data_IF_961082429835
#
_entry.id   IF_961082429835
#
_cell.length_a   1.000
_cell.length_b   1.000
_cell.length_c   1.000
_cell.angle_alpha   90.00
_cell.angle_beta   90.00
_cell.angle_gamma   90.00
#
_symmetry.space_group_name_H-M   'P 1'
#
loop_
_entity.id
_entity.type
_entity.pdbx_description
1 polymer ?
#
# COMPACT_ATOMS: atom_id res chain seq x y z
N UNK A 1 60.18 -26.99 -18.84
CA UNK A 1 60.67 -27.43 -17.24
C UNK A 1 60.05 -26.65 -16.53
N UNK A 2 59.21 -27.29 -15.58
CA UNK A 2 59.06 -26.54 -13.86
C UNK A 2 57.71 -26.78 -14.15
N UNK A 3 57.41 -27.54 -13.52
CA UNK A 3 55.76 -28.16 -13.01
C UNK A 3 55.42 -27.98 -11.84
N UNK A 4 54.34 -27.44 -10.94
CA UNK A 4 54.26 -27.84 -9.60
C UNK A 4 53.22 -26.14 -8.99
N UNK A 5 52.33 -26.32 -8.61
CA UNK A 5 51.45 -27.42 -8.27
C UNK A 5 49.85 -26.48 -7.64
N UNK A 6 48.66 -26.74 -8.07
CA UNK A 6 47.28 -26.30 -7.61
C UNK A 6 46.87 -26.87 -6.54
N UNK A 7 46.76 -26.26 -4.88
CA UNK A 7 46.05 -27.52 -4.22
C UNK A 7 44.40 -27.77 -4.15
N UNK A 8 44.47 -29.12 -4.45
CA UNK A 8 43.26 -30.39 -3.89
C UNK A 8 41.69 -29.51 -3.47
N UNK A 9 41.31 -29.46 -4.58
CA UNK A 9 39.31 -29.52 -3.77
C UNK A 9 38.95 -30.86 -3.31
N UNK A 10 38.46 -30.93 -2.61
CA UNK A 10 38.02 -32.05 -2.17
C UNK A 10 36.40 -32.51 -2.67
N UNK A 11 36.47 -33.89 -2.73
CA UNK A 11 34.78 -34.36 -3.65
C UNK A 11 33.57 -34.13 -3.45
N UNK A 12 33.23 -34.40 -4.50
CA UNK A 12 31.17 -34.49 -4.49
C UNK A 12 31.40 -35.59 -3.77
N UNK A 13 30.35 -35.31 -2.93
CA UNK A 13 29.48 -36.98 -2.35
C UNK A 13 28.56 -37.05 -3.57
N UNK A 14 28.06 -38.06 -4.21
CA UNK A 14 27.37 -39.25 -5.22
C UNK A 14 26.51 -39.73 -4.48
N UNK A 15 24.96 -38.96 -4.47
CA UNK A 15 24.01 -39.71 -4.16
C UNK A 15 23.72 -40.82 -5.51
N UNK A 16 23.03 -41.99 -4.49
CA UNK A 16 23.30 -42.92 -5.46
C UNK A 16 21.75 -43.10 -5.47
N UNK A 17 20.81 -43.35 -6.53
CA UNK A 17 20.13 -43.78 -7.03
C UNK A 17 19.77 -45.10 -7.39
N UNK A 18 18.73 -45.79 -6.11
CA UNK A 18 18.26 -46.77 -6.82
C UNK A 18 16.26 -46.94 -7.16
N UNK A 19 16.58 -47.08 -8.54
CA UNK A 19 15.50 -47.51 -8.90
C UNK A 19 14.34 -48.48 -8.28
N UNK A 20 13.20 -47.94 -9.02
CA UNK A 20 11.81 -49.40 -8.61
C UNK A 20 11.18 -48.35 -10.13
N UNK A 21 11.04 -49.37 -10.85
CA UNK A 21 10.16 -49.07 -11.95
C UNK A 21 8.21 -49.73 -11.53
N UNK A 22 7.19 -48.61 -11.87
CA UNK A 22 5.67 -49.61 -11.36
C UNK A 22 5.00 -48.41 -12.25
N UNK A 23 4.61 -48.66 -13.37
CA UNK A 23 3.75 -48.19 -14.31
C UNK A 23 2.02 -48.00 -13.38
N UNK A 24 1.42 -47.38 -13.65
CA UNK A 24 0.23 -47.24 -13.02
C UNK A 24 -0.35 -46.07 -13.51
N UNK A 25 -1.26 -45.98 -14.35
CA UNK A 25 -1.68 -45.31 -14.72
C UNK A 25 -3.08 -45.03 -13.46
N UNK A 26 -3.62 -43.53 -13.54
CA UNK A 26 -4.49 -43.37 -12.61
C UNK A 26 -5.65 -42.42 -13.00
N UNK A 27 -6.91 -42.70 -14.05
CA UNK A 27 -7.81 -42.07 -14.65
C UNK A 27 -8.53 -41.26 -13.75
N UNK A 28 -8.89 -40.18 -14.49
CA UNK A 28 -9.53 -38.70 -13.38
C UNK A 28 -10.90 -39.22 -12.92
N UNK A 29 -11.14 -38.40 -11.66
CA UNK A 29 -12.35 -38.09 -11.25
C UNK A 29 -12.51 -36.53 -10.87
N UNK A 30 -12.94 -35.98 -11.97
CA UNK A 30 -12.80 -34.49 -11.32
C UNK A 30 -14.17 -34.66 -10.82
N UNK A 31 -14.75 -34.02 -9.57
CA UNK A 31 -16.46 -33.97 -8.90
C UNK A 31 -16.72 -32.85 -9.78
N UNK A 32 -18.04 -33.24 -10.61
CA UNK A 32 -18.82 -32.06 -11.24
C UNK A 32 -19.59 -31.31 -10.89
N UNK A 33 -19.39 -29.64 -11.34
CA UNK A 33 -20.11 -28.77 -10.88
C UNK A 33 -21.36 -29.36 -11.11
N UNK A 34 -22.42 -29.08 -9.79
CA UNK A 34 -23.84 -28.67 -9.81
C UNK A 34 -24.27 -27.01 -10.44
N UNK A 35 -24.40 -26.36 -11.36
CA UNK A 35 -24.94 -25.12 -11.36
C UNK A 35 -26.63 -25.17 -11.06
N UNK A 36 -27.06 -24.20 -10.48
CA UNK A 36 -28.20 -23.72 -10.05
C UNK A 36 -28.26 -22.60 -10.14
N UNK A 37 -29.12 -22.33 -10.64
CA UNK A 37 -29.98 -21.58 -11.62
C UNK A 37 -29.55 -20.06 -10.80
N UNK A 38 -29.89 -19.52 -11.37
CA UNK A 38 -29.32 -17.84 -11.51
C UNK A 38 -30.55 -16.74 -11.32
N UNK A 39 -30.02 -15.95 -10.40
CA UNK A 39 -31.20 -14.91 -10.09
C UNK A 39 -30.59 -13.14 -10.19
N UNK A 40 -31.09 -12.03 -10.84
CA UNK A 40 -30.43 -11.32 -11.16
C UNK A 40 -30.15 -10.02 -10.04
N UNK A 41 -28.82 -10.56 -9.24
CA UNK A 41 -28.26 -9.96 -8.38
C UNK A 41 -26.96 -10.33 -7.81
N UNK A 42 -26.13 -10.20 -8.01
CA UNK A 42 -25.06 -10.88 -7.78
C UNK A 42 -24.55 -10.70 -6.50
N UNK A 43 -24.38 -11.31 -5.55
CA UNK A 43 -23.69 -11.69 -4.15
C UNK A 43 -24.42 -13.22 -3.63
N UNK A 44 -23.58 -14.01 -3.68
CA UNK A 44 -23.52 -15.56 -3.43
C UNK A 44 -22.78 -15.82 -2.35
N UNK A 45 -23.06 -15.71 -0.83
CA UNK A 45 -22.54 -16.45 0.06
C UNK A 45 -22.55 -17.90 0.34
N UNK A 46 -21.65 -18.15 0.79
CA UNK A 46 -21.11 -19.90 1.29
C UNK A 46 -20.88 -19.68 2.51
N UNK A 47 -22.27 -20.06 3.15
CA UNK A 47 -22.59 -20.57 4.38
C UNK A 47 -22.58 -22.02 4.68
N UNK A 48 -20.96 -22.39 5.26
CA UNK A 48 -20.49 -23.85 5.75
C UNK A 48 -21.12 -23.98 7.17
N UNK A 49 -22.04 -24.73 7.52
CA UNK A 49 -22.37 -25.55 8.52
C UNK A 49 -21.12 -26.69 8.96
N UNK A 50 -21.21 -26.48 10.29
CA UNK A 50 -20.27 -27.22 11.08
C UNK A 50 -21.19 -28.74 11.69
N UNK A 51 -20.42 -29.53 11.25
CA UNK A 51 -20.78 -30.56 11.60
C UNK A 51 -19.72 -31.39 12.38
N UNK A 52 -19.37 -32.19 13.59
CA UNK A 52 -18.59 -32.75 14.26
C UNK A 52 -18.79 -34.31 13.98
N UNK A 53 -17.92 -35.06 13.53
CA UNK A 53 -17.65 -36.09 13.57
C UNK A 53 -16.45 -36.85 13.31
N UNK A 54 -15.62 -37.62 14.57
CA UNK A 54 -15.02 -38.93 14.25
C UNK A 54 -13.58 -38.36 14.35
N UNK A 55 -12.62 -38.76 15.28
CA UNK A 55 -11.35 -39.21 15.33
C UNK A 55 -11.35 -40.03 14.06
N UNK A 56 -10.17 -40.34 13.24
CA UNK A 56 -9.38 -41.66 13.56
C UNK A 56 -7.78 -41.03 13.82
N UNK A 57 -6.51 -42.20 14.89
CA UNK A 57 -5.11 -42.66 14.90
C UNK A 57 -4.79 -43.17 13.75
N UNK A 58 -3.63 -42.74 13.43
CA UNK A 58 -2.77 -42.98 12.20
C UNK A 58 -1.73 -41.97 11.71
N UNK A 59 -0.55 -42.94 12.85
CA UNK A 59 0.39 -42.17 12.22
C UNK A 59 1.01 -42.70 11.07
N UNK A 60 1.26 -41.90 10.34
CA UNK A 60 2.51 -41.88 8.60
C UNK A 60 3.01 -41.15 8.24
N UNK A 61 4.26 -41.32 8.49
CA UNK A 61 5.30 -40.38 8.11
C UNK A 61 5.31 -39.66 6.71
N UNK A 62 5.16 -38.49 6.24
CA UNK A 62 5.93 -38.20 5.02
C UNK A 62 6.91 -37.33 5.38
N UNK A 63 8.31 -37.56 4.54
CA UNK A 63 9.77 -36.82 4.76
C UNK A 63 9.71 -35.64 4.36
N UNK A 64 10.05 -34.67 5.10
CA UNK A 64 11.13 -33.87 5.23
C UNK A 64 10.62 -32.26 4.08
N UNK A 65 10.22 -31.62 4.53
CA UNK A 65 10.52 -29.79 4.16
C UNK A 65 10.08 -29.69 5.57
N UNK A 66 11.27 -28.82 5.91
CA UNK A 66 11.06 -28.71 7.36
C UNK A 66 10.60 -27.36 7.50
N UNK A 67 9.02 -26.87 7.83
CA UNK A 67 8.50 -26.03 8.01
C UNK A 67 8.76 -26.19 9.49
N UNK A 68 9.56 -25.60 10.68
CA UNK A 68 9.70 -25.02 11.76
C UNK A 68 8.37 -24.79 12.19
N UNK A 69 7.17 -25.22 12.84
CA UNK A 69 6.26 -24.90 13.60
C UNK A 69 6.83 -24.90 14.85
N UNK A 70 6.56 -23.22 15.31
CA UNK A 70 6.70 -23.03 16.63
C UNK A 70 5.66 -22.41 16.94
N UNK A 71 4.77 -22.90 17.84
CA UNK A 71 3.22 -21.64 18.25
C UNK A 71 2.95 -21.13 17.40
N UNK A 72 2.81 -21.16 15.91
CA UNK A 72 2.69 -20.38 14.68
C UNK A 72 1.91 -19.14 14.05
N UNK A 73 2.21 -18.05 14.70
CA UNK A 73 1.91 -16.89 13.70
C UNK A 73 2.67 -17.03 12.82
N UNK A 74 1.65 -16.70 11.74
CA UNK A 74 2.44 -16.09 10.44
C UNK A 74 2.96 -15.08 10.17
N UNK A 75 4.42 -15.38 9.96
CA UNK A 75 5.15 -13.88 9.69
C UNK A 75 4.49 -13.42 8.18
N UNK A 76 4.06 -12.16 8.15
CA UNK A 76 3.26 -11.86 7.03
C UNK A 76 4.98 -11.18 6.09
N UNK A 77 4.81 -11.32 5.07
CA UNK A 77 5.80 -10.61 3.98
C UNK A 77 5.25 -9.38 3.26
N UNK A 78 5.94 -8.26 4.17
CA UNK A 78 5.63 -6.82 3.76
C UNK A 78 6.42 -6.25 3.16
N UNK A 79 6.15 -5.12 2.10
CA UNK A 79 6.73 -4.55 0.85
C UNK A 79 6.28 -3.25 0.84
N UNK A 80 7.34 -2.35 1.73
CA UNK A 80 6.57 -0.98 1.94
C UNK A 80 7.64 -0.01 1.11
N UNK A 81 7.17 0.84 0.07
CA UNK A 81 8.30 1.76 -0.63
C UNK A 81 7.85 2.68 -0.14
N UNK A 82 9.30 3.37 -0.12
CA UNK A 82 9.95 4.82 0.62
C UNK A 82 9.83 5.90 -0.97
N UNK A 83 8.95 6.51 -1.20
CA UNK A 83 8.65 7.47 -1.91
C UNK A 83 9.66 8.47 -1.21
N UNK A 84 11.12 9.25 -2.39
CA UNK A 84 11.56 9.87 -2.05
C UNK A 84 12.29 10.39 -3.68
N UNK A 85 12.67 11.93 -3.82
CA UNK A 85 13.03 12.86 -4.84
C UNK A 85 14.21 13.77 -5.03
N UNK A 86 15.34 13.16 -3.39
CA UNK A 86 16.03 13.65 -3.22
C UNK A 86 16.96 12.37 -2.49
N UNK A 87 18.21 12.47 -2.40
CA UNK A 87 19.28 11.56 -1.31
C UNK A 87 18.68 12.16 0.66
N UNK A 88 18.52 10.38 0.81
CA UNK A 88 18.20 10.57 1.99
C UNK A 88 19.04 9.38 2.81
N UNK A 89 18.96 9.42 3.98
CA UNK A 89 18.92 8.15 5.39
C UNK A 89 18.21 7.48 5.49
N UNK A 90 18.02 6.05 4.19
CA UNK A 90 16.99 5.20 4.20
C UNK A 90 17.24 3.99 5.27
N UNK A 91 15.88 3.54 6.12
CA UNK A 91 16.25 2.55 6.98
C UNK A 91 16.35 1.08 6.62
N UNK A 92 16.93 0.02 7.55
CA UNK A 92 17.52 -0.69 6.87
C UNK A 92 16.88 -1.94 7.26
N UNK A 93 15.48 -1.86 7.67
CA UNK A 93 15.00 -2.95 7.62
C UNK A 93 14.16 -3.09 6.15
N UNK A 94 14.01 -5.14 6.42
CA UNK A 94 13.86 -5.31 4.67
C UNK A 94 12.48 -5.24 4.21
N UNK A 95 11.43 -5.11 5.10
CA UNK A 95 9.99 -4.55 4.23
C UNK A 95 10.49 -3.45 3.90
N UNK A 96 11.14 -2.36 3.45
CA UNK A 96 11.37 -1.31 3.09
C UNK A 96 11.78 -1.13 1.56
N UNK A 97 11.82 -0.87 0.48
CA UNK A 97 12.51 -0.39 -0.61
C UNK A 97 12.30 1.38 -1.14
N UNK A 98 13.25 2.09 -0.90
CA UNK A 98 13.24 3.27 -1.62
C UNK A 98 13.00 3.23 -2.94
N UNK A 99 12.20 4.09 -3.24
CA UNK A 99 11.34 4.27 -4.68
C UNK A 99 12.21 6.39 -5.35
N UNK A 100 12.83 6.38 -6.23
CA UNK A 100 13.28 7.53 -6.73
C UNK A 100 11.44 7.90 -7.84
N UNK A 101 10.94 8.81 -7.39
CA UNK A 101 9.73 9.04 -7.37
C UNK A 101 10.11 10.24 -8.41
N UNK A 102 9.12 10.12 -9.67
CA UNK A 102 9.72 11.41 -10.70
C UNK A 102 10.85 11.42 -12.04
N UNK A 103 11.41 10.34 -11.53
CA UNK A 103 12.81 9.77 -11.94
C UNK A 103 13.19 10.48 -13.32
N UNK A 104 12.28 10.45 -14.19
CA UNK A 104 12.24 10.28 -15.74
C UNK A 104 13.48 12.26 -16.06
N UNK A 105 14.62 11.69 -16.45
CA UNK A 105 15.11 12.86 -16.85
C UNK A 105 16.25 13.23 -15.80
N UNK A 106 16.26 12.59 -14.88
CA UNK A 106 16.93 12.76 -13.80
C UNK A 106 17.98 11.90 -12.98
N UNK A 107 19.48 12.32 -12.43
CA UNK A 107 20.22 11.36 -11.78
C UNK A 107 19.24 10.53 -10.80
N UNK A 108 19.70 9.18 -10.50
CA UNK A 108 18.77 8.49 -9.48
C UNK A 108 19.55 8.66 -8.62
N UNK A 109 18.44 8.74 -7.55
CA UNK A 109 18.97 8.85 -5.90
C UNK A 109 19.27 7.69 -5.41
N UNK A 110 20.77 7.67 -4.83
CA UNK A 110 21.10 6.73 -4.65
C UNK A 110 19.94 5.72 -3.74
N UNK A 111 20.62 4.57 -3.99
CA UNK A 111 20.04 3.34 -3.13
C UNK A 111 18.58 2.92 -3.43
N UNK A 112 18.17 3.94 -4.04
CA UNK A 112 16.44 3.67 -4.22
C UNK A 112 16.30 3.31 -5.88
N UNK A 113 15.54 2.07 -5.61
CA UNK A 113 15.29 1.66 -7.40
C UNK A 113 14.27 3.38 -7.89
N UNK A 114 13.99 3.29 -9.20
CA UNK A 114 13.57 3.96 -10.27
C UNK A 114 12.15 3.81 -10.62
N UNK A 115 10.99 4.72 -10.62
CA UNK A 115 10.03 4.66 -11.01
C UNK A 115 9.82 4.64 -12.27
N UNK A 116 10.80 5.03 -13.09
CA UNK A 116 10.39 4.97 -14.86
C UNK A 116 10.89 3.80 -15.57
N UNK A 117 10.45 2.69 -14.75
CA UNK A 117 10.88 1.63 -15.42
C UNK A 117 9.89 0.45 -15.62
N UNK A 118 9.62 0.11 -16.35
CA UNK A 118 8.17 -1.23 -16.47
C UNK A 118 6.81 -0.48 -16.53
N UNK A 119 5.93 -0.47 -16.17
CA UNK A 119 4.51 -0.25 -16.57
C UNK A 119 4.55 1.28 -15.09
N UNK A 120 4.73 2.38 -16.09
CA UNK A 120 4.88 3.56 -15.31
C UNK A 120 4.07 4.80 -15.91
N UNK A 121 4.16 5.87 -14.53
CA UNK A 121 3.16 7.17 -15.36
C UNK A 121 4.14 8.04 -14.14
N UNK A 122 5.81 8.15 -14.49
CA UNK A 122 6.86 9.07 -13.65
C UNK A 122 6.93 10.41 -14.12
N UNK A 123 6.31 10.45 -15.14
CA UNK A 123 6.09 11.68 -16.13
C UNK A 123 5.45 12.51 -15.48
N UNK A 124 4.25 11.58 -15.34
CA UNK A 124 3.45 12.91 -14.63
C UNK A 124 3.36 13.03 -12.80
N UNK A 125 4.70 12.97 -12.20
CA UNK A 125 4.79 13.32 -11.01
C UNK A 125 4.69 14.34 -10.50
N UNK A 126 4.99 15.74 -11.35
CA UNK A 126 4.41 17.10 -11.14
C UNK A 126 3.26 17.26 -10.82
N UNK A 127 1.94 16.05 -11.04
CA UNK A 127 0.65 16.15 -10.92
C UNK A 127 0.18 15.61 -9.70
N UNK A 128 0.94 14.06 -9.91
CA UNK A 128 0.20 12.52 -9.45
C UNK A 128 1.59 12.64 -7.38
N UNK A 129 2.32 13.66 -7.75
CA UNK A 129 3.07 13.63 -6.74
C UNK A 129 3.97 11.92 -6.16
N UNK A 130 3.83 11.26 -5.24
CA UNK A 130 4.16 10.24 -4.74
C UNK A 130 3.14 9.05 -5.04
N UNK A 131 2.09 9.59 -5.89
CA UNK A 131 0.77 8.25 -6.52
C UNK A 131 1.66 7.84 -7.69
N UNK A 132 2.92 8.28 -8.15
CA UNK A 132 3.90 7.57 -9.13
C UNK A 132 4.74 6.47 -8.77
N UNK A 133 4.94 6.42 -7.72
CA UNK A 133 5.93 5.04 -6.93
C UNK A 133 4.31 4.06 -6.15
N UNK A 134 3.72 4.84 -6.19
CA UNK A 134 2.48 4.05 -5.44
C UNK A 134 1.94 3.07 -7.15
N UNK A 135 1.54 3.51 -7.95
CA UNK A 135 1.93 3.28 -9.70
C UNK A 135 2.08 2.32 -9.87
N UNK A 136 3.48 2.51 -9.52
CA UNK A 136 4.78 1.73 -9.98
C UNK A 136 4.47 0.16 -8.92
N UNK A 137 4.43 0.53 -7.68
CA UNK A 137 4.28 -0.70 -6.91
C UNK A 137 3.28 -1.56 -6.88
N UNK A 138 2.00 -0.83 -7.57
CA UNK A 138 0.65 -1.56 -7.90
C UNK A 138 0.68 -2.17 -9.07
N UNK A 139 1.73 -2.19 -10.50
CA UNK A 139 2.23 -2.68 -11.48
C UNK A 139 3.40 -3.27 -11.27
N UNK A 140 4.50 -3.28 -10.96
CA UNK A 140 5.56 -3.77 -10.46
C UNK A 140 6.76 -4.57 -9.88
N UNK A 141 5.47 -4.35 -8.28
CA UNK A 141 5.77 -4.51 -7.06
C UNK A 141 6.04 -6.08 -7.15
N UNK A 142 6.64 -6.87 -6.29
CA UNK A 142 7.08 -7.84 -6.06
C UNK A 142 5.50 -8.67 -4.90
N UNK A 143 5.26 -9.66 -5.17
CA UNK A 143 4.52 -10.33 -4.61
C UNK A 143 4.58 -10.19 -3.12
N UNK A 144 3.90 -9.80 -2.27
CA UNK A 144 3.83 -9.47 -0.69
C UNK A 144 2.04 -10.02 -0.04
N UNK A 145 2.39 -10.14 1.07
CA UNK A 145 1.18 -10.40 1.86
C UNK A 145 0.52 -8.70 2.18
N UNK A 146 1.68 -7.88 2.35
CA UNK A 146 1.33 -6.88 2.61
C UNK A 146 2.22 -5.88 1.98
N UNK A 147 1.32 -4.62 1.33
CA UNK A 147 1.57 -3.74 0.47
C UNK A 147 1.67 -2.09 1.52
N UNK A 148 2.90 -1.16 1.10
CA UNK A 148 2.34 0.02 1.82
C UNK A 148 3.21 0.89 1.01
N UNK A 149 3.14 2.21 1.13
CA UNK A 149 3.76 3.70 0.96
C UNK A 149 3.93 4.31 2.13
N UNK A 150 5.02 4.42 1.88
CA UNK A 150 5.66 5.82 3.06
C UNK A 150 6.64 7.21 2.59
N UNK A 151 6.45 7.98 2.81
CA UNK A 151 7.11 9.05 2.18
C UNK A 151 8.99 9.01 2.90
N UNK A 152 9.73 9.78 2.62
CA UNK A 152 11.31 9.74 2.53
C UNK A 152 11.64 10.00 3.97
N UNK A 153 10.54 11.20 5.08
CA UNK A 153 10.76 11.29 6.24
C UNK A 153 9.86 11.58 6.87
N UNK A 154 8.47 10.39 6.36
CA UNK A 154 7.77 10.35 7.19
C UNK A 154 7.23 8.57 7.48
N UNK A 155 7.19 8.17 8.64
CA UNK A 155 6.99 6.87 8.82
C UNK A 155 5.98 6.82 10.16
N UNK A 156 5.89 5.54 9.90
CA UNK A 156 4.76 4.80 10.97
C UNK A 156 5.65 4.97 12.25
N UNK A 157 4.95 5.00 13.79
CA UNK A 157 5.89 4.63 15.02
C UNK A 157 6.11 3.33 14.89
N UNK A 158 7.40 2.47 15.23
CA UNK A 158 7.42 0.93 15.65
C UNK A 158 8.69 1.14 16.65
N UNK A 159 8.94 0.44 16.74
CA UNK A 159 10.37 -0.73 17.50
C UNK A 159 11.60 -0.78 16.53
N UNK A 160 11.09 -0.50 14.92
CA UNK A 160 12.61 -0.31 14.69
C UNK A 160 13.61 0.71 14.37
N UNK A 161 14.87 0.82 14.24
CA UNK A 161 15.74 2.13 14.23
C UNK A 161 15.41 2.25 13.17
N UNK A 162 15.28 3.91 12.97
CA UNK A 162 15.74 5.34 11.71
C UNK A 162 17.10 5.45 12.06
N UNK A 163 18.30 5.46 11.19
CA UNK A 163 19.18 6.13 10.85
C UNK A 163 19.59 7.53 11.48
N UNK A 164 18.34 8.33 10.92
CA UNK A 164 18.51 9.71 11.52
C UNK A 164 17.37 10.22 12.00
N UNK A 165 16.68 9.38 12.70
CA UNK A 165 14.84 9.40 13.35
C UNK A 165 14.95 8.85 14.32
N UNK A 166 13.13 9.10 15.10
CA UNK A 166 12.98 7.95 15.98
C UNK A 166 12.60 6.98 15.32
N UNK A 167 12.16 5.61 15.94
CA UNK A 167 12.12 4.24 15.57
C UNK A 167 10.60 4.58 15.38
N UNK A 168 11.00 3.68 14.03
CA UNK A 168 9.37 3.51 12.69
C UNK A 168 9.21 1.98 12.90
N UNK A 169 7.76 1.51 12.72
CA UNK A 169 7.35 0.36 12.21
C UNK A 169 8.63 -0.62 11.09
N UNK A 170 9.02 -1.60 12.14
CA UNK A 170 9.45 -2.58 11.21
C UNK A 170 8.98 -4.17 10.78
N UNK A 171 9.51 -4.65 10.42
CA UNK A 171 9.26 -6.47 9.69
C UNK A 171 8.35 -7.16 11.30
N UNK A 172 8.53 -6.56 12.41
CA UNK A 172 8.26 -7.20 13.68
C UNK A 172 6.84 -6.81 14.43
N UNK A 173 6.88 -5.19 13.60
CA UNK A 173 5.68 -4.53 14.15
C UNK A 173 4.65 -4.80 13.34
N UNK A 174 4.42 -5.96 12.22
CA UNK A 174 3.52 -5.52 10.95
C UNK A 174 2.04 -6.25 11.64
N UNK A 175 2.34 -7.54 11.82
CA UNK A 175 1.67 -7.98 12.44
C UNK A 175 0.54 -6.89 13.62
N UNK A 176 1.13 -6.73 14.59
CA UNK A 176 0.63 -6.33 15.49
C UNK A 176 -0.46 -4.97 15.05
N UNK A 177 0.27 -4.12 14.24
CA UNK A 177 -0.16 -2.72 13.54
C UNK A 177 -1.63 -3.28 13.03
N UNK A 178 -1.44 -4.14 12.34
CA UNK A 178 -2.81 -4.59 11.23
C UNK A 178 -3.70 -5.21 12.38
N UNK A 179 -3.20 -6.07 13.38
CA UNK A 179 -4.35 -7.10 14.13
C UNK A 179 -5.29 -7.98 12.95
N UNK A 180 -7.13 -7.75 13.50
CA UNK A 180 -7.65 -8.52 12.51
C UNK A 180 -8.08 -7.49 11.12
N UNK A 181 -7.22 -6.48 11.07
CA UNK A 181 -7.36 -5.65 9.99
C UNK A 181 -7.27 -5.44 8.80
N UNK A 182 -7.51 -4.82 7.55
CA UNK A 182 -6.82 -5.06 6.40
C UNK A 182 -5.92 -3.71 6.05
N UNK A 183 -6.53 -2.71 7.05
CA UNK A 183 -6.11 -1.76 6.32
C UNK A 183 -5.19 -0.88 7.57
N UNK A 184 -4.19 -0.14 7.78
CA UNK A 184 -3.76 0.96 8.70
C UNK A 184 -3.44 2.16 8.34
N UNK A 185 -3.81 3.08 8.59
CA UNK A 185 -3.63 4.46 7.91
C UNK A 185 -2.70 5.18 9.14
N UNK A 186 -2.31 6.35 8.98
CA UNK A 186 -2.29 7.34 9.45
C UNK A 186 -3.03 8.00 10.59
N UNK A 187 -2.47 7.90 11.60
CA UNK A 187 -3.59 8.71 12.81
C UNK A 187 -4.09 10.38 12.42
N UNK A 188 -5.54 10.25 12.29
CA UNK A 188 -6.03 11.67 11.73
C UNK A 188 -6.02 12.42 11.97
N UNK A 189 -5.56 13.36 11.71
CA UNK A 189 -5.30 15.00 11.98
C UNK A 189 -6.99 15.34 12.17
N UNK A 190 -6.94 16.49 13.44
CA UNK A 190 -8.33 16.94 14.12
C UNK A 190 -7.98 18.20 13.15
N UNK A 191 -8.96 18.93 12.70
CA UNK A 191 -9.24 20.28 11.94
C UNK A 191 -9.96 21.27 12.85
N UNK A 192 -10.59 20.93 14.10
CA UNK A 192 -11.59 21.05 15.07
C UNK A 192 -12.56 22.34 14.50
N UNK A 193 -12.44 23.80 14.02
CA UNK A 193 -12.96 24.03 13.37
C UNK A 193 -13.61 24.40 11.97
N UNK A 194 -12.19 23.66 10.91
CA UNK A 194 -13.05 23.24 9.10
C UNK A 194 -13.52 21.76 9.07
N UNK A 195 -13.93 22.04 8.02
CA UNK A 195 -14.22 20.81 7.44
C UNK A 195 -13.20 20.40 6.26
N UNK A 196 -12.98 19.46 5.79
CA UNK A 196 -11.90 18.49 4.99
C UNK A 196 -12.06 19.50 3.92
N UNK A 197 -13.41 19.43 3.49
CA UNK A 197 -13.67 20.53 2.10
C UNK A 197 -13.36 21.95 2.37
N UNK A 198 -13.85 22.33 3.63
CA UNK A 198 -13.56 23.86 3.69
C UNK A 198 -11.80 24.24 4.03
N UNK A 199 -11.47 23.41 4.59
CA UNK A 199 -9.33 23.43 4.62
C UNK A 199 -9.07 22.94 3.83
N UNK A 200 -9.64 22.19 2.11
CA UNK A 200 -9.08 22.18 0.87
C UNK A 200 -8.81 23.94 0.35
N UNK A 201 -10.29 24.16 0.38
CA UNK A 201 -11.02 25.33 -0.41
C UNK A 201 -10.24 26.21 0.09
N UNK A 202 -9.65 26.39 1.28
CA UNK A 202 -8.77 27.58 1.72
C UNK A 202 -6.92 27.36 1.25
N UNK A 203 -6.90 25.88 0.54
CA UNK A 203 -5.31 25.65 0.48
C UNK A 203 -5.14 25.42 -0.82
N UNK A 204 -5.77 25.38 -1.62
CA UNK A 204 -5.87 24.53 -2.88
C UNK A 204 -7.73 25.46 -3.75
N UNK A 205 -7.68 24.72 -5.09
CA UNK A 205 -9.01 24.89 -6.01
C UNK A 205 -10.38 24.15 -5.43
N UNK A 206 -11.32 24.70 -4.81
CA UNK A 206 -12.52 23.68 -4.72
C UNK A 206 -12.97 22.52 -5.69
N UNK A 207 -12.85 23.66 -6.94
CA UNK A 207 -13.41 22.71 -8.05
C UNK A 207 -12.78 21.36 -8.48
N UNK A 208 -11.32 20.85 -8.22
CA UNK A 208 -10.83 20.63 -8.19
C UNK A 208 -11.90 18.70 -7.25
N UNK A 209 -12.51 19.39 -6.14
CA UNK A 209 -13.15 18.60 -5.24
C UNK A 209 -14.58 18.43 -6.00
N UNK A 210 -14.90 19.46 -6.57
CA UNK A 210 -16.42 18.99 -7.04
C UNK A 210 -16.25 18.18 -8.48
N UNK A 211 -14.99 18.27 -9.02
CA UNK A 211 -14.86 17.57 -10.27
C UNK A 211 -14.88 15.97 -9.85
N UNK A 212 -13.96 15.79 -8.62
CA UNK A 212 -13.52 14.33 -8.07
C UNK A 212 -15.02 13.92 -8.05
N UNK A 213 -15.63 14.83 -6.93
CA UNK A 213 -17.01 13.99 -6.91
C UNK A 213 -18.32 13.65 -8.10
N UNK A 214 -17.93 14.39 -9.06
CA UNK A 214 -18.82 14.22 -9.98
C UNK A 214 -18.54 12.99 -11.13
N UNK A 215 -17.06 12.92 -11.02
CA UNK A 215 -16.52 12.01 -11.78
C UNK A 215 -17.10 10.35 -10.78
N UNK A 216 -16.80 10.41 -9.23
CA UNK A 216 -17.41 9.36 -8.53
C UNK A 216 -18.49 9.15 -8.81
N UNK A 217 -19.40 9.96 -9.13
CA UNK A 217 -20.84 9.77 -9.09
C UNK A 217 -21.04 9.13 -10.52
N UNK A 218 -20.60 9.26 -11.40
CA UNK A 218 -20.99 9.03 -12.80
C UNK A 218 -20.17 7.68 -12.83
N UNK A 219 -18.93 7.52 -12.28
CA UNK A 219 -18.53 6.01 -12.34
C UNK A 219 -18.45 4.97 -10.90
N UNK A 220 -18.83 5.68 -9.69
CA UNK A 220 -18.80 4.60 -8.55
C UNK A 220 -19.71 5.55 -7.86
N UNK A 221 -20.76 5.55 -8.04
CA UNK A 221 -21.45 6.28 -7.20
C UNK A 221 -22.23 5.96 -5.66
N UNK A 222 -21.90 4.69 -5.09
CA UNK A 222 -21.58 3.99 -3.78
C UNK A 222 -20.88 4.52 -3.53
N UNK A 223 -19.51 5.24 -4.02
CA UNK A 223 -18.97 5.87 -2.87
C UNK A 223 -19.31 7.55 -2.84
N UNK A 224 -20.31 7.84 -3.06
CA UNK A 224 -20.30 9.27 -3.33
C UNK A 224 -21.03 9.79 -1.44
N UNK A 225 -21.52 8.47 -0.75
CA UNK A 225 -21.90 8.94 0.32
C UNK A 225 -20.33 9.31 1.39
N UNK A 226 -19.46 8.20 1.28
CA UNK A 226 -18.02 7.79 1.99
C UNK A 226 -17.40 9.60 1.10
N UNK A 227 -17.71 9.88 0.29
CA UNK A 227 -17.02 11.16 -0.46
C UNK A 227 -17.78 12.25 0.33
N UNK A 228 -18.97 12.28 0.56
CA UNK A 228 -19.93 13.57 1.36
C UNK A 228 -19.10 13.79 2.76
N UNK A 229 -19.64 12.38 3.36
CA UNK A 229 -19.28 12.27 4.43
C UNK A 229 -17.96 12.73 5.12
N UNK A 230 -17.03 11.96 4.28
CA UNK A 230 -15.62 12.73 4.33
C UNK A 230 -15.19 14.25 4.35
N UNK A 231 -16.00 15.26 3.15
CA UNK A 231 -15.84 16.45 3.10
C UNK A 231 -16.37 17.15 4.19
N UNK A 232 -17.86 16.82 5.06
CA UNK A 232 -18.36 17.43 5.89
C UNK A 232 -17.14 17.34 7.14
N UNK A 233 -16.75 16.30 7.15
CA UNK A 233 -16.14 15.77 8.48
C UNK A 233 -14.94 16.69 8.56
N UNK A 234 -14.24 16.75 10.36
CA UNK A 234 -13.47 18.02 10.80
C UNK A 234 -11.88 17.01 10.61
N UNK A 235 -11.38 15.77 10.30
CA UNK A 235 -10.48 15.17 10.38
C UNK A 235 -10.09 14.33 9.36
N UNK A 236 -9.26 14.14 8.74
CA UNK A 236 -8.56 12.91 8.28
C UNK A 236 -7.23 12.38 8.50
N UNK A 237 -7.03 10.85 7.58
CA UNK A 237 -5.55 10.93 7.25
C UNK A 237 -4.75 11.50 6.72
N UNK A 238 -3.38 12.10 6.65
CA UNK A 238 -2.56 12.72 5.85
C UNK A 238 -1.59 11.92 5.57
N UNK A 239 -0.84 12.10 3.94
CA UNK A 239 0.48 11.68 3.77
C UNK A 239 -0.06 10.10 2.61
N UNK A 240 -1.03 10.15 2.34
CA UNK A 240 -1.63 8.90 1.23
C UNK A 240 -0.27 7.63 1.78
N UNK A 241 -0.11 7.86 3.02
CA UNK A 241 0.81 6.47 3.36
C UNK A 241 -0.08 5.30 4.09
N UNK A 242 0.30 4.27 3.93
CA UNK A 242 -0.93 2.98 4.29
C UNK A 242 -0.10 1.84 4.79
N UNK A 243 -0.12 0.61 5.17
CA UNK A 243 0.02 -0.67 4.92
C UNK A 243 -1.44 -1.23 4.69
N UNK A 244 -1.59 -1.52 3.75
CA UNK A 244 -2.18 -2.73 3.32
C UNK A 244 -2.61 -4.54 3.19
N UNK A 245 -3.55 -4.88 3.43
CA UNK A 245 -3.39 -6.31 2.76
C UNK A 245 -3.45 -6.92 1.83
N UNK A 246 -2.91 -7.36 0.90
CA UNK A 246 -2.81 -7.68 -0.39
C UNK A 246 -4.41 -7.20 -1.17
N UNK A 247 -5.01 -8.07 -0.74
CA UNK A 247 -6.79 -8.15 -1.38
C UNK A 247 -6.98 -6.55 -1.11
N UNK A 248 -6.67 -5.85 -0.03
CA UNK A 248 -7.18 -4.21 0.03
C UNK A 248 -6.56 -3.79 -0.73
N UNK A 249 -4.95 -3.53 -0.94
CA UNK A 249 -4.16 -3.30 -1.53
C UNK A 249 -4.51 -3.22 -3.21
N UNK A 250 -5.20 -4.36 -3.36
CA UNK A 250 -5.14 -4.92 -5.06
C UNK A 250 -6.29 -4.83 -5.36
N UNK A 251 -7.34 -4.08 -4.37
CA UNK A 251 -8.91 -3.27 -4.85
C UNK A 251 -8.83 -2.32 -4.64
N UNK A 252 -7.60 -1.05 -3.87
CA UNK A 252 -7.66 -0.05 -3.63
C UNK A 252 -7.45 0.60 -5.08
N UNK A 253 -6.15 0.32 -5.38
CA UNK A 253 -5.07 0.86 -6.99
C UNK A 253 -6.05 0.72 -8.45
N UNK A 254 -6.66 -0.43 -8.52
CA UNK A 254 -7.67 0.28 -9.78
C UNK A 254 -8.59 1.01 -9.49
N UNK A 255 -9.25 0.76 -7.99
CA UNK A 255 -10.42 1.86 -7.61
C UNK A 255 -9.89 3.96 -7.67
N UNK A 256 -8.85 4.06 -7.19
CA UNK A 256 -8.27 5.42 -6.96
C UNK A 256 -7.27 5.87 -7.98
N UNK A 257 -6.68 4.73 -9.43
CA UNK A 257 -6.12 5.12 -10.38
C UNK A 257 -7.28 5.37 -11.19
N UNK A 258 -8.30 5.00 -11.13
CA UNK A 258 -9.14 4.94 -12.39
C UNK A 258 -9.97 6.13 -12.20
N UNK A 259 -10.25 6.24 -10.85
CA UNK A 259 -10.91 8.21 -10.67
C UNK A 259 -9.80 8.73 -11.01
N UNK A 260 -8.55 9.28 -10.51
CA UNK A 260 -7.26 10.28 -10.62
C UNK A 260 -7.23 9.88 -11.99
N UNK A 261 -7.03 9.03 -13.01
CA UNK A 261 -7.08 9.18 -14.21
C UNK A 261 -8.20 10.08 -15.18
N UNK A 262 -9.73 10.09 -14.71
CA UNK A 262 -10.42 10.54 -15.37
C UNK A 262 -10.72 11.88 -14.96
N UNK A 263 -10.21 12.25 -13.60
CA UNK A 263 -10.26 13.52 -13.09
C UNK A 263 -9.58 14.27 -13.70
N UNK A 264 -8.06 13.37 -14.00
CA UNK A 264 -6.93 14.27 -14.18
C UNK A 264 -7.29 14.72 -16.38
N UNK A 265 -7.97 13.71 -16.87
CA UNK A 265 -8.11 13.97 -18.06
C UNK A 265 -9.25 15.24 -18.09
N UNK A 266 -10.58 15.47 -17.32
CA UNK A 266 -11.30 16.54 -17.23
C UNK A 266 -10.85 18.16 -16.56
N UNK A 267 -9.94 17.78 -15.78
CA UNK A 267 -9.45 18.98 -14.95
C UNK A 267 -8.58 20.19 -15.79
N UNK A 268 -9.03 21.25 -16.01
CA UNK A 268 -8.73 22.63 -16.75
C UNK A 268 -7.70 22.58 -15.24
N UNK A 269 -6.14 23.09 -15.45
CA UNK A 269 -4.82 23.28 -14.72
C UNK A 269 -4.47 24.86 -14.96
N UNK A 270 -5.52 25.26 -16.64
CA UNK A 270 -4.73 26.80 -16.65
C UNK A 270 -4.47 27.86 -15.85
N UNK A 271 -3.55 27.92 -15.65
CA UNK A 271 -3.36 29.30 -14.78
C UNK A 271 -2.89 28.65 -13.68
N UNK A 272 -2.48 27.22 -13.35
CA UNK A 272 -2.48 26.67 -11.60
C UNK A 272 -0.65 26.96 -11.81
N UNK A 273 -0.61 27.53 -10.40
CA UNK A 273 0.92 27.48 -10.06
C UNK A 273 1.45 26.26 -9.65
N UNK A 274 3.49 26.23 -9.87
CA UNK A 274 3.51 24.39 -9.29
C UNK A 274 3.19 23.69 -8.25
N UNK A 275 2.34 24.48 -7.24
CA UNK A 275 1.87 24.00 -6.20
C UNK A 275 0.40 23.13 -6.44
N UNK A 276 0.05 24.23 -7.16
CA UNK A 276 -1.44 23.61 -7.65
C UNK A 276 -1.83 22.86 -8.39
N UNK A 277 -0.63 22.84 -9.43
CA UNK A 277 -0.66 21.50 -10.33
C UNK A 277 -0.38 20.10 -9.57
N UNK A 278 -0.34 19.58 -8.61
CA UNK A 278 -0.29 18.61 -7.49
C UNK A 278 -1.56 18.61 -7.42
N UNK A 279 -2.68 18.69 -7.89
CA UNK A 279 -4.43 18.96 -7.32
C UNK A 279 -4.70 17.41 -7.32
N UNK A 280 -4.20 16.83 -7.94
CA UNK A 280 -4.58 14.68 -8.60
C UNK A 280 -3.72 14.35 -7.08
N UNK A 281 -2.55 14.15 -6.62
CA UNK A 281 -1.18 13.88 -5.36
C UNK A 281 -2.59 14.89 -4.46
N UNK A 282 -2.95 15.71 -3.84
CA UNK A 282 -3.84 15.95 -3.08
C UNK A 282 -5.28 15.71 -3.19
N UNK A 283 -6.03 15.00 -4.20
CA UNK A 283 -7.00 14.25 -4.08
C UNK A 283 -6.89 12.42 -3.98
N UNK A 284 -5.48 11.97 -4.16
CA UNK A 284 -5.30 11.36 -3.92
C UNK A 284 -5.33 10.38 -2.25
N UNK A 285 -5.17 11.81 -1.44
CA UNK A 285 -5.03 11.83 -0.40
C UNK A 285 -6.69 11.90 0.55
N UNK A 286 -7.21 12.23 -0.07
CA UNK A 286 -8.74 12.18 0.31
C UNK A 286 -9.27 11.24 -0.43
N UNK A 287 -8.90 10.61 -1.06
CA UNK A 287 -9.41 9.51 -2.09
C UNK A 287 -9.22 8.29 -1.17
N UNK A 288 -7.90 8.20 -0.56
CA UNK A 288 -7.60 7.21 0.31
C UNK A 288 -8.51 6.73 1.50
N UNK A 289 -9.00 8.09 2.09
CA UNK A 289 -9.71 8.42 3.17
C UNK A 289 -11.19 7.93 2.59
N UNK A 290 -11.80 8.10 1.50
CA UNK A 290 -12.94 7.96 1.05
C UNK A 290 -12.90 6.77 0.92
N UNK A 291 -12.15 5.94 0.43
CA UNK A 291 -12.24 4.49 -0.30
C UNK A 291 -11.98 3.76 1.53
N UNK A 292 -11.26 4.17 2.54
CA UNK A 292 -10.92 3.36 3.77
C UNK A 292 -12.26 3.43 4.70
N UNK A 293 -12.74 4.78 4.67
CA UNK A 293 -14.10 4.69 5.61
C UNK A 293 -15.21 4.33 4.36
N UNK A 294 -15.46 3.90 3.25
CA UNK A 294 -16.87 3.54 2.51
C UNK A 294 -16.28 1.59 3.57
N UNK A 295 -14.82 1.17 3.32
CA UNK A 295 -14.53 0.08 3.41
C UNK A 295 -14.79 -0.46 4.78
N UNK A 296 -14.69 0.33 5.87
CA UNK A 296 -14.02 0.01 7.44
C UNK A 296 -14.79 -1.16 7.51
N UNK A 297 -16.47 -1.22 7.50
CA UNK A 297 -16.63 -2.35 8.52
C UNK A 297 -16.22 -3.93 7.63
N UNK A 298 -15.88 -3.76 6.17
CA UNK A 298 -15.72 -4.98 5.59
C UNK A 298 -14.33 -5.30 5.49
N UNK A 299 -13.30 -4.44 5.53
CA UNK A 299 -11.76 -4.85 5.56
C UNK A 299 -11.28 -4.42 7.17
N UNK A 300 -12.08 -3.82 7.78
CA UNK A 300 -11.44 -3.20 9.22
C UNK A 300 -10.44 -2.33 8.93
N UNK A 301 -10.78 -0.95 10.17
CA UNK A 301 -9.42 -0.18 10.00
C UNK A 301 -8.57 0.45 10.89
N UNK A 302 -7.40 -0.04 11.18
CA UNK A 302 -6.35 0.38 11.76
C UNK A 302 -5.70 1.84 12.07
N UNK A 303 -5.55 2.67 12.93
CA UNK A 303 -4.49 4.20 12.74
C UNK A 303 -3.52 3.77 13.51
N UNK A 304 -2.34 4.21 13.44
CA UNK A 304 -1.22 4.24 13.73
C UNK A 304 -0.30 5.78 13.72
N UNK A 305 0.28 6.14 14.70
CA UNK A 305 1.32 7.24 14.65
C UNK A 305 1.91 7.63 13.68
N UNK A 306 2.08 8.59 13.04
CA UNK A 306 2.92 8.96 11.62
C UNK A 306 5.03 9.83 13.08
N UNK A 307 5.70 9.27 12.55
CA UNK A 307 7.01 10.24 13.11
C UNK A 307 7.57 10.67 12.05
N UNK A 308 8.21 11.64 12.59
CA UNK A 308 8.81 12.66 11.26
C UNK A 308 10.72 12.34 12.01
N UNK A 309 10.91 11.80 10.58
CA UNK A 309 12.62 12.17 10.94
C UNK A 309 13.29 13.47 11.19
N UNK A 310 12.55 14.52 10.68
CA UNK A 310 13.49 15.57 11.11
C UNK A 310 12.89 16.43 12.06
N UNK A 311 12.11 15.88 13.18
CA UNK A 311 11.30 16.68 13.63
C UNK A 311 10.29 17.10 12.86
N UNK A 312 9.50 17.84 14.07
CA UNK A 312 8.25 18.36 13.59
C UNK A 312 8.35 20.19 14.06
N UNK A 313 8.48 20.81 13.07
CA UNK A 313 8.91 22.10 13.23
C UNK A 313 7.22 22.94 13.38
N UNK A 314 6.77 22.81 14.66
CA UNK A 314 5.27 22.86 15.37
C UNK A 314 5.21 24.91 15.36
N UNK A 315 6.67 25.33 15.45
CA UNK A 315 6.24 27.33 15.31
C UNK A 315 5.86 27.56 14.05
N UNK A 316 6.94 27.13 13.01
CA UNK A 316 6.43 27.12 11.44
C UNK A 316 4.97 26.74 10.53
N UNK A 317 4.53 25.71 11.55
CA UNK A 317 3.13 24.95 10.90
C UNK A 317 1.94 26.19 12.09
N UNK A 318 2.72 26.91 13.19
CA UNK A 318 1.25 27.63 13.41
C UNK A 318 1.32 28.88 13.25
N UNK A 319 2.12 29.55 12.70
CA UNK A 319 2.00 30.81 11.65
C UNK A 319 1.79 30.60 10.45
N UNK A 320 2.34 29.88 9.73
CA UNK A 320 1.60 29.61 8.53
C UNK A 320 0.12 29.35 8.57
N UNK A 321 -0.46 28.47 9.60
CA UNK A 321 -1.85 28.57 9.82
C UNK A 321 -2.92 29.78 10.40
N UNK A 322 -2.18 30.45 10.93
CA UNK A 322 -2.87 31.80 10.91
C UNK A 322 -2.79 32.75 9.38
N UNK A 323 -1.38 32.56 9.09
CA UNK A 323 -1.44 33.24 7.88
C UNK A 323 -1.96 32.99 6.78
N UNK A 324 -2.93 31.94 6.71
CA UNK A 324 -3.71 31.49 5.61
C UNK A 324 -5.17 31.57 6.33
N UNK A 325 -5.64 31.69 7.65
CA UNK A 325 -6.92 32.25 8.06
C UNK A 325 -7.00 33.59 7.95
N UNK A 326 -5.82 34.67 8.14
CA UNK A 326 -6.01 35.73 7.33
C UNK A 326 -6.18 36.24 6.39
N UNK A 327 -5.86 35.20 4.93
CA UNK A 327 -5.23 35.83 3.58
C UNK A 327 -6.47 35.04 3.04
N UNK A 328 -8.04 34.70 3.32
CA UNK A 328 -9.71 33.77 3.01
C UNK A 328 -9.32 32.79 2.21
N UNK A 329 -10.12 32.10 1.61
CA UNK A 329 -10.05 30.97 0.47
C UNK A 329 -9.62 31.48 -0.54
N UNK A 330 -8.82 30.59 -1.22
CA UNK A 330 -7.63 31.11 -2.47
C UNK A 330 -8.38 31.29 -3.87
#
# INVERSE_FOLDING_TARGET
>A
MGTRDLPHRPEMAGVVCCGDGGRGECSEQLPQLRVVRSTPSGLAFVLGTARHAGEPSGLGRSPRGCTQFTGGVRVLKAHILIAAHKPYDFPSDPIYTPIHVGSVGRDTVPHAIRDDVGDQISDLNSTYCELTGLYWLWKNGPEADIYGLAHYRRFFSGTAPHPSGPNILGHEDVNEALGEASVVLARRRLYGIETVRSHYAHAHHEKDLDLARKVIADGWPDYVPAFDRLMDSRSLSLYNMFLMRSDAFHAYCPWVFGILERVHGELDMTGYSDQDKRAIGFLGERLLNVWAMHHADDLGLTYRKVVQVEGEPVLKKGVDLLRRKLRGAK
#
